data_IF_208768440769
#
_entry.id   IF_208768440769
#
_cell.length_a   1.000
_cell.length_b   1.000
_cell.length_c   1.000
_cell.angle_alpha   90.00
_cell.angle_beta   90.00
_cell.angle_gamma   90.00
#
_symmetry.space_group_name_H-M   'P 1'
#
loop_
_entity.id
_entity.type
_entity.pdbx_description
1 polymer ?
#
# COMPACT_ATOMS: atom_id res chain seq x y z
N UNK A 1 -0.08 -29.91 17.95
CA UNK A 1 0.72 -29.10 17.66
C UNK A 1 -0.05 -28.16 17.53
N UNK A 2 0.58 -27.11 18.64
CA UNK A 2 -0.40 -25.77 18.42
C UNK A 2 -0.15 -24.43 17.78
N UNK A 3 -0.75 -23.42 17.82
CA UNK A 3 -0.61 -22.40 16.90
C UNK A 3 0.27 -21.29 16.80
N UNK A 4 1.68 -22.08 17.73
CA UNK A 4 2.41 -21.02 18.07
C UNK A 4 3.57 -20.94 16.51
N UNK A 5 3.72 -21.90 15.67
CA UNK A 5 4.32 -21.87 14.35
C UNK A 5 3.57 -20.55 13.51
N UNK A 6 2.43 -19.93 13.78
CA UNK A 6 2.03 -18.89 13.12
C UNK A 6 2.63 -17.45 13.51
N UNK A 7 3.43 -17.52 14.62
CA UNK A 7 4.01 -16.69 15.29
C UNK A 7 5.31 -16.18 14.68
N UNK A 8 5.95 -17.09 14.07
CA UNK A 8 7.23 -17.31 13.40
C UNK A 8 7.23 -15.77 12.23
N UNK A 9 8.65 -14.74 11.73
CA UNK A 9 8.51 -13.74 11.34
C UNK A 9 9.74 -14.50 10.19
N UNK A 10 9.49 -14.10 8.94
CA UNK A 10 10.67 -14.39 7.86
C UNK A 10 11.32 -12.86 7.86
N UNK A 11 12.24 -12.51 6.95
CA UNK A 11 12.94 -11.62 6.98
C UNK A 11 12.27 -10.35 6.59
N UNK A 12 12.68 -9.47 6.87
CA UNK A 12 11.74 -7.76 7.29
C UNK A 12 10.37 -7.67 7.97
N UNK A 13 10.41 -8.53 8.76
CA UNK A 13 9.19 -9.23 9.81
C UNK A 13 8.30 -9.44 9.68
N UNK A 14 8.28 -10.31 7.99
CA UNK A 14 7.16 -10.62 7.42
C UNK A 14 6.46 -11.91 8.22
N UNK A 15 4.93 -11.69 8.64
CA UNK A 15 4.52 -12.65 9.02
C UNK A 15 3.83 -13.58 8.04
N UNK A 16 3.07 -14.89 8.22
CA UNK A 16 2.07 -15.49 7.55
C UNK A 16 1.00 -14.79 6.50
N UNK A 17 0.58 -14.05 7.52
CA UNK A 17 -0.68 -13.00 6.95
C UNK A 17 0.17 -12.06 5.73
N UNK A 18 1.22 -11.77 6.23
CA UNK A 18 1.71 -10.50 5.04
C UNK A 18 2.00 -11.26 3.70
N UNK A 19 2.51 -12.84 3.83
CA UNK A 19 2.85 -13.37 2.74
C UNK A 19 1.15 -13.54 2.00
N UNK A 20 0.19 -14.50 2.65
CA UNK A 20 -0.76 -14.63 2.22
C UNK A 20 -1.69 -13.26 1.50
N UNK A 21 -1.71 -12.05 2.27
CA UNK A 21 -2.16 -10.93 1.67
C UNK A 21 -1.49 -10.43 0.39
N UNK A 22 0.05 -10.75 -0.05
CA UNK A 22 0.83 -10.34 -0.89
C UNK A 22 0.80 -11.65 -2.00
N UNK A 23 -0.03 -12.43 -1.61
CA UNK A 23 -0.65 -13.62 -2.60
C UNK A 23 -1.78 -13.55 -3.25
N UNK A 24 -2.80 -12.19 -2.71
CA UNK A 24 -4.07 -12.48 -2.76
C UNK A 24 -4.86 -13.55 -1.99
N UNK A 25 -4.41 -14.42 -0.95
CA UNK A 25 -5.11 -15.96 -0.30
C UNK A 25 -6.06 -15.00 0.83
N UNK A 26 -6.65 -15.44 0.58
CA UNK A 26 -7.75 -14.47 0.94
C UNK A 26 -8.51 -15.50 2.29
N UNK A 27 -8.23 -16.79 1.68
CA UNK A 27 -9.07 -17.73 2.31
C UNK A 27 -7.65 -18.06 3.54
N UNK A 28 -6.76 -18.03 3.38
CA UNK A 28 -5.80 -18.65 4.16
C UNK A 28 -6.02 -16.99 5.29
N UNK A 29 -5.87 -15.77 5.05
CA UNK A 29 -6.20 -14.96 6.12
C UNK A 29 -7.52 -14.93 7.00
N UNK A 30 -9.09 -15.85 6.38
CA UNK A 30 -9.88 -15.66 6.72
C UNK A 30 -9.60 -16.99 8.05
N UNK A 31 -8.13 -17.65 7.86
CA UNK A 31 -7.90 -19.52 8.32
C UNK A 31 -7.18 -18.74 9.49
N UNK A 32 -6.27 -17.85 9.71
CA UNK A 32 -5.15 -17.37 10.18
C UNK A 32 -5.90 -16.78 11.47
N UNK A 33 -7.39 -15.63 11.06
CA UNK A 33 -7.92 -15.04 12.16
C UNK A 33 -9.14 -15.83 12.53
N UNK A 34 -9.57 -17.13 12.21
CA UNK A 34 -10.38 -18.22 13.01
C UNK A 34 -9.53 -19.16 13.66
N UNK A 35 -8.14 -18.69 13.64
CA UNK A 35 -7.48 -19.17 14.56
C UNK A 35 -7.55 -19.31 16.13
N UNK A 36 -8.09 -19.59 17.05
CA UNK A 36 -8.21 -19.36 18.41
C UNK A 36 -7.26 -18.47 19.19
N UNK A 37 -7.22 -17.44 19.72
CA UNK A 37 -6.88 -17.09 21.22
C UNK A 37 -5.58 -16.46 20.31
N UNK A 38 -5.13 -15.84 19.16
CA UNK A 38 -3.77 -15.38 18.21
C UNK A 38 -4.86 -14.48 16.96
N UNK A 39 -5.06 -15.61 15.88
CA UNK A 39 -5.42 -14.79 14.48
C UNK A 39 -5.76 -13.66 14.44
N UNK A 40 -6.11 -12.55 15.08
CA UNK A 40 -5.76 -10.90 14.92
C UNK A 40 -4.83 -10.49 15.29
N UNK A 41 -4.12 -10.84 16.34
CA UNK A 41 -2.80 -10.30 16.72
C UNK A 41 -2.12 -10.62 15.80
N UNK A 42 -1.97 -11.77 15.07
CA UNK A 42 -1.13 -12.17 14.23
C UNK A 42 -1.33 -11.12 12.74
N UNK A 43 -2.72 -10.88 12.85
CA UNK A 43 -2.89 -9.93 11.59
C UNK A 43 -3.01 -8.79 11.43
N UNK A 44 -2.74 -8.05 13.04
CA UNK A 44 -2.24 -6.72 13.21
C UNK A 44 -0.93 -6.59 12.94
N UNK A 45 -0.09 -7.41 13.19
CA UNK A 45 1.59 -7.70 13.16
C UNK A 45 2.08 -6.64 11.71
N UNK A 46 3.10 -5.79 12.20
CA UNK A 46 4.29 -4.94 10.69
C UNK A 46 4.88 -5.54 10.98
N UNK A 47 5.02 -5.21 9.61
CA UNK A 47 6.86 -5.77 9.38
C UNK A 47 7.88 -4.12 10.01
N UNK A 48 9.19 -4.50 9.65
CA UNK A 48 10.05 -3.77 9.60
C UNK A 48 9.84 -2.51 9.54
N UNK A 49 9.47 -2.29 8.13
CA UNK A 49 8.98 -1.03 8.04
C UNK A 49 7.77 -0.32 8.30
N UNK A 50 6.77 -0.74 9.15
CA UNK A 50 5.77 -0.70 9.53
C UNK A 50 4.53 -1.30 8.57
N UNK A 51 4.85 -1.51 7.88
CA UNK A 51 3.94 -2.05 6.66
C UNK A 51 3.10 -2.73 7.35
N UNK A 52 1.48 -2.97 7.05
CA UNK A 52 0.30 -4.01 7.36
C UNK A 52 0.14 -4.97 6.64
N UNK A 53 -0.27 -5.63 6.28
CA UNK A 53 -1.08 -6.95 5.60
C UNK A 53 -2.09 -6.11 4.37
N UNK A 54 -2.43 -4.60 4.21
CA UNK A 54 -3.28 -4.20 3.70
C UNK A 54 -2.10 -3.17 2.79
N UNK A 55 -0.88 -2.98 3.32
CA UNK A 55 -0.11 -1.92 2.41
C UNK A 55 0.92 -3.49 1.24
N UNK A 56 1.24 -4.49 1.62
CA UNK A 56 1.46 -5.55 0.84
C UNK A 56 0.00 -6.31 -0.04
N UNK A 57 -1.38 -6.12 0.04
CA UNK A 57 -1.89 -6.81 -0.55
C UNK A 57 -2.07 -5.55 -1.63
N UNK A 58 -2.52 -3.81 -1.06
CA UNK A 58 -2.28 -2.96 -1.95
C UNK A 58 -1.44 -2.82 -3.46
N UNK A 59 -0.04 -2.73 -2.99
CA UNK A 59 1.40 -2.89 -3.59
C UNK A 59 1.27 -4.16 -4.65
N UNK A 60 0.11 -5.18 -4.39
CA UNK A 60 -0.10 -6.57 -5.01
C UNK A 60 -1.52 -6.27 -5.68
N UNK A 61 -1.96 -5.32 -6.28
CA UNK A 61 -3.00 -5.16 -6.67
C UNK A 61 -4.28 -6.42 -6.43
N UNK A 62 -4.46 -6.20 -4.83
CA UNK A 62 -5.39 -7.40 -4.28
C UNK A 62 -6.50 -6.42 -3.52
N UNK A 63 -7.14 -5.77 -4.22
CA UNK A 63 -8.81 -5.07 -3.55
C UNK A 63 -9.78 -6.47 -3.10
N UNK A 64 -9.65 -7.53 -3.58
CA UNK A 64 -10.48 -8.47 -2.94
C UNK A 64 -9.76 -8.40 -0.96
N UNK A 65 -8.80 -8.46 -1.15
CA UNK A 65 -8.07 -8.97 0.26
C UNK A 65 -8.68 -7.71 0.98
N UNK A 66 -8.15 -6.16 0.28
CA UNK A 66 -8.79 -5.06 1.01
C UNK A 66 -9.86 -4.89 1.22
N UNK A 67 -10.85 -5.22 0.38
CA UNK A 67 -12.18 -5.66 1.14
C UNK A 67 -12.97 -6.31 1.97
N UNK A 68 -12.08 -7.56 1.53
CA UNK A 68 -12.42 -8.35 3.24
C UNK A 68 -11.81 -7.90 4.56
N UNK A 69 -10.85 -7.19 4.61
CA UNK A 69 -10.10 -6.43 5.57
C UNK A 69 -11.14 -5.17 6.14
N UNK A 70 -11.86 -4.68 5.25
CA UNK A 70 -12.53 -3.59 5.48
C UNK A 70 -13.67 -4.00 6.23
N UNK A 71 -14.69 -5.09 5.72
CA UNK A 71 -15.13 -6.05 6.60
C UNK A 71 -14.62 -6.89 7.61
N UNK A 72 -13.95 -7.20 8.14
CA UNK A 72 -13.46 -7.89 9.49
C UNK A 72 -13.57 -7.74 10.49
N UNK A 73 -14.24 -7.78 11.59
CA UNK A 73 -14.35 -7.45 12.62
C UNK A 73 -12.79 -7.78 13.51
N UNK A 74 -12.34 -6.73 14.09
CA UNK A 74 -11.31 -6.31 14.31
C UNK A 74 -9.99 -5.91 13.64
N UNK A 75 -10.09 -5.57 12.42
CA UNK A 75 -9.23 -4.71 11.55
C UNK A 75 -10.48 -3.61 11.28
N UNK A 76 -10.93 -3.82 10.57
CA UNK A 76 -12.15 -2.70 9.81
C UNK A 76 -11.15 -1.44 8.86
N UNK A 77 -11.84 -0.57 8.57
CA UNK A 77 -11.70 0.70 7.98
C UNK A 77 -10.28 1.37 8.27
N UNK A 78 -9.91 1.71 10.34
CA UNK A 78 -9.20 1.98 10.29
C UNK A 78 -7.58 1.45 10.33
N UNK A 79 -8.02 0.32 10.36
CA UNK A 79 -6.72 -0.09 9.92
C UNK A 79 -6.01 -0.08 8.36
N UNK A 80 -6.97 -0.08 7.43
CA UNK A 80 -6.97 0.35 6.17
C UNK A 80 -6.04 1.90 6.31
N UNK A 81 -6.61 2.60 7.33
CA UNK A 81 -5.47 3.89 6.88
C UNK A 81 -4.46 4.22 7.44
N UNK A 82 -4.20 3.15 8.66
CA UNK A 82 -3.00 3.14 8.52
C UNK A 82 -1.32 3.58 7.96
N UNK A 83 -0.28 3.87 8.39
CA UNK A 83 0.96 4.08 7.95
C UNK A 83 2.10 3.73 8.06
N UNK A 84 2.83 3.01 7.43
CA UNK A 84 4.44 2.86 7.07
C UNK A 84 5.24 4.18 8.20
N UNK A 85 5.88 3.54 8.65
CA UNK A 85 7.07 4.30 9.20
C UNK A 85 7.60 5.57 8.45
N UNK A 86 7.64 5.52 7.42
CA UNK A 86 7.84 6.88 6.17
C UNK A 86 6.21 7.57 5.81
N UNK A 87 5.42 7.18 6.54
CA UNK A 87 3.98 7.84 6.77
C UNK A 87 2.94 7.18 5.27
N UNK A 88 3.70 6.12 4.46
CA UNK A 88 3.20 5.89 2.90
C UNK A 88 1.99 5.31 3.62
N UNK A 89 0.46 5.59 2.74
CA UNK A 89 -0.59 4.64 2.97
C UNK A 89 -0.97 3.69 2.14
N UNK A 90 -2.12 2.94 2.39
CA UNK A 90 -1.91 1.78 1.23
C UNK A 90 -1.98 2.44 -0.54
N UNK A 91 -2.22 3.42 -0.73
CA UNK A 91 -2.65 3.98 -1.68
C UNK A 91 -1.22 4.91 -2.88
N UNK A 92 -0.30 5.36 -1.89
CA UNK A 92 1.27 5.43 -1.96
C UNK A 92 1.98 4.11 -2.81
N UNK A 93 1.23 2.42 -2.08
CA UNK A 93 1.94 1.38 -2.20
C UNK A 93 1.49 0.73 -4.24
N UNK A 94 -0.27 1.33 -3.91
CA UNK A 94 -0.88 0.59 -5.13
C UNK A 94 -0.17 1.56 -6.34
N UNK A 95 -0.06 2.75 -5.89
CA UNK A 95 0.45 3.99 -6.87
C UNK A 95 1.81 3.60 -7.47
N UNK A 96 2.84 3.46 -6.29
CA UNK A 96 4.22 3.17 -7.20
C UNK A 96 4.31 1.61 -7.98
N UNK A 97 3.06 0.80 -7.46
CA UNK A 97 3.28 -0.65 -8.42
C UNK A 97 2.25 -0.35 -9.57
N UNK A 98 1.46 0.44 -9.88
CA UNK A 98 0.78 0.67 -10.84
C UNK A 98 -0.62 0.35 -10.71
N UNK A 99 -1.12 -0.77 -9.58
CA UNK A 99 -2.77 -1.20 -9.36
C UNK A 99 -3.71 -0.06 -9.34
N UNK A 100 -4.20 0.19 -10.51
CA UNK A 100 -4.94 1.32 -11.03
C UNK A 100 -6.37 0.79 -10.10
N UNK A 101 -6.38 -0.65 -10.06
CA UNK A 101 -7.63 -1.17 -9.91
C UNK A 101 -7.94 -0.72 -8.24
N UNK A 102 -6.83 -0.82 -7.72
CA UNK A 102 -7.29 -0.68 -5.68
C UNK A 102 -7.00 0.36 -5.55
N UNK A 103 -6.82 1.73 -6.56
CA UNK A 103 -6.99 3.00 -6.31
C UNK A 103 -8.27 3.54 -6.89
N UNK A 104 -8.85 2.66 -7.43
CA UNK A 104 -10.24 2.90 -7.77
C UNK A 104 -11.19 2.52 -6.96
N UNK A 105 -11.42 1.33 -6.20
CA UNK A 105 -11.49 0.90 -4.97
C UNK A 105 -11.50 1.57 -4.20
N UNK A 106 -10.57 2.60 -3.43
CA UNK A 106 -9.84 3.24 -2.82
C UNK A 106 -10.73 3.92 -2.42
N UNK A 107 -10.97 4.97 -4.05
CA UNK A 107 -11.80 6.20 -4.17
C UNK A 107 -13.01 5.81 -4.14
N UNK A 108 -13.82 4.70 -4.23
CA UNK A 108 -15.05 4.37 -4.17
C UNK A 108 -15.84 4.04 -3.28
N UNK A 109 -14.53 3.77 -2.21
CA UNK A 109 -14.95 3.12 -0.69
C UNK A 109 -14.45 4.36 0.25
N UNK A 110 -13.92 5.76 -0.21
CA UNK A 110 -14.11 6.68 0.38
C UNK A 110 -13.04 6.05 1.91
N UNK A 111 -11.97 5.42 1.84
CA UNK A 111 -11.47 4.54 2.97
C UNK A 111 -10.14 5.45 3.53
N UNK A 112 -9.78 6.60 2.63
CA UNK A 112 -8.91 7.54 2.76
C UNK A 112 -9.12 9.45 3.37
N UNK A 113 -10.22 9.35 2.96
CA UNK A 113 -10.91 10.79 2.61
C UNK A 113 -10.71 11.83 3.77
N UNK A 114 -10.44 11.60 4.93
CA UNK A 114 -9.95 12.48 5.72
C UNK A 114 -8.55 12.50 6.63
N UNK A 115 -7.34 13.07 6.27
CA UNK A 115 -6.63 13.24 7.14
C UNK A 115 -5.31 14.10 6.30
N UNK A 116 -5.51 14.36 5.73
CA UNK A 116 -4.12 15.16 4.93
C UNK A 116 -4.24 16.65 5.11
N UNK A 117 -4.23 17.22 6.53
CA UNK A 117 -3.59 18.50 7.25
C UNK A 117 -1.93 18.22 7.10
N UNK A 118 -1.20 18.98 6.19
CA UNK A 118 -0.07 19.23 5.65
C UNK A 118 1.07 18.57 6.29
N UNK A 119 2.09 17.86 5.25
CA UNK A 119 3.35 17.82 4.84
C UNK A 119 4.00 16.93 4.33
N UNK A 120 4.51 16.98 2.91
CA UNK A 120 5.07 16.18 2.35
C UNK A 120 5.22 15.34 1.58
N UNK A 121 3.73 15.01 1.51
CA UNK A 121 3.49 14.16 -0.20
C UNK A 121 1.44 14.06 0.08
N UNK A 122 1.29 15.33 -1.45
CA UNK A 122 -0.45 15.30 -0.89
C UNK A 122 -0.95 14.63 -2.08
N UNK A 123 -1.44 13.47 -1.64
CA UNK A 123 -2.42 12.63 -2.45
C UNK A 123 -3.74 13.14 -2.67
N UNK A 124 -4.23 14.43 -3.32
CA UNK A 124 -5.20 15.32 -3.41
C UNK A 124 -5.97 14.71 -4.37
N UNK A 125 -6.58 13.74 -3.36
CA UNK A 125 -7.99 13.15 -3.98
C UNK A 125 -9.26 14.54 -4.56
N UNK A 126 -9.36 14.78 -5.76
CA UNK A 126 -10.11 15.43 -5.87
C UNK A 126 -11.20 14.84 -6.69
N UNK A 127 -12.55 15.24 -6.59
CA UNK A 127 -13.72 14.55 -7.44
C UNK A 127 -13.57 15.13 -9.28
N UNK A 128 -12.92 14.42 -9.98
CA UNK A 128 -12.71 14.73 -11.17
C UNK A 128 -12.08 13.96 -11.83
N UNK A 129 -11.90 13.35 -13.42
CA UNK A 129 -11.36 12.70 -13.85
C UNK A 129 -10.18 12.39 -14.19
N UNK A 130 -9.27 13.32 -13.74
CA UNK A 130 -7.66 13.52 -13.54
C UNK A 130 -7.11 12.77 -13.03
N UNK A 131 -6.61 11.35 -12.61
CA UNK A 131 -6.47 10.85 -11.30
C UNK A 131 -5.18 10.45 -11.95
N UNK A 132 -4.86 9.81 -12.60
CA UNK A 132 -3.62 8.82 -12.48
C UNK A 132 -2.35 9.19 -13.39
N UNK A 133 -2.35 10.55 -14.13
CA UNK A 133 -1.10 11.03 -14.68
C UNK A 133 0.26 11.41 -13.82
N UNK A 134 -0.41 12.24 -12.65
CA UNK A 134 0.81 12.78 -11.83
C UNK A 134 1.81 12.11 -11.19
N UNK A 135 1.23 10.68 -10.42
CA UNK A 135 2.17 10.16 -9.40
C UNK A 135 3.04 8.90 -10.06
N UNK A 136 3.07 8.53 -11.26
CA UNK A 136 4.63 7.74 -11.50
C UNK A 136 5.48 8.29 -11.94
N UNK A 137 5.46 9.81 -12.08
CA UNK A 137 6.73 10.64 -12.87
C UNK A 137 7.22 11.27 -11.53
N UNK A 138 6.42 11.45 -10.46
CA UNK A 138 7.23 12.81 -9.43
C UNK A 138 8.41 11.96 -8.17
N UNK A 139 7.46 10.97 -8.10
CA UNK A 139 7.98 10.02 -6.76
C UNK A 139 9.48 9.52 -7.23
N UNK A 140 9.57 8.69 -8.41
CA UNK A 140 10.40 8.26 -9.29
C UNK A 140 11.59 8.96 -9.15
N UNK A 141 11.66 10.58 -9.50
CA UNK A 141 12.49 11.38 -9.85
C UNK A 141 12.57 12.25 -8.51
N UNK A 142 11.63 12.53 -7.58
CA UNK A 142 12.05 12.64 -6.15
C UNK A 142 12.66 12.00 -5.16
N UNK A 143 12.54 10.77 -5.07
CA UNK A 143 13.43 9.85 -4.39
C UNK A 143 14.99 8.97 -4.80
N UNK A 144 15.17 9.73 -6.09
CA UNK A 144 16.24 9.09 -7.09
C UNK A 144 17.25 10.55 -7.05
N UNK A 145 16.51 11.75 -7.19
CA UNK A 145 16.98 13.08 -7.72
C UNK A 145 17.60 14.16 -6.09
N UNK A 146 17.00 13.68 -4.86
CA UNK A 146 17.58 14.07 -3.68
C UNK A 146 18.92 13.37 -3.40
N UNK A 147 19.09 11.96 -3.65
CA UNK A 147 20.79 11.49 -3.47
C UNK A 147 20.90 12.14 -5.17
N UNK A 148 21.41 12.60 -6.07
CA UNK A 148 21.99 12.36 -7.04
C UNK A 148 21.81 14.04 -7.31
N UNK A 149 21.01 14.99 -6.95
CA UNK A 149 21.21 15.79 -7.23
C UNK A 149 22.42 17.36 -6.55
N UNK A 150 22.56 16.36 -5.34
CA UNK A 150 23.77 16.82 -4.70
C UNK A 150 25.18 16.62 -5.31
N UNK A 151 25.20 16.17 -6.81
CA UNK A 151 26.31 16.34 -7.62
C UNK A 151 26.20 16.73 -8.99
N UNK A 152 24.92 16.38 -8.96
CA UNK A 152 24.68 17.72 -10.44
C UNK A 152 24.10 18.11 -10.41
N UNK A 153 23.60 19.25 -11.05
CA UNK A 153 22.28 20.01 -11.88
C UNK A 153 21.66 19.78 -12.55
N UNK A 154 22.56 19.67 -13.73
CA UNK A 154 21.92 19.86 -14.84
C UNK A 154 21.24 18.19 -15.77
N UNK A 155 21.13 17.16 -14.99
CA UNK A 155 20.58 16.26 -15.76
C UNK A 155 19.63 15.53 -15.87
N UNK A 156 17.89 16.37 -16.20
CA UNK A 156 16.81 16.17 -15.92
C UNK A 156 16.13 15.53 -16.98
N UNK A 157 16.81 15.49 -18.66
CA UNK A 157 15.78 15.92 -19.34
C UNK A 157 15.75 14.26 -20.06
N UNK A 158 16.01 13.18 -19.63
CA UNK A 158 15.71 11.78 -20.28
C UNK A 158 15.41 10.50 -19.75
N UNK A 159 14.00 10.43 -18.98
CA UNK A 159 13.38 9.18 -18.94
C UNK A 159 11.68 9.39 -19.00
N UNK A 160 10.98 9.48 -19.84
CA UNK A 160 9.51 8.96 -20.05
C UNK A 160 9.64 8.51 -20.64
N UNK A 161 8.59 6.90 -20.73
CA UNK A 161 8.55 6.12 -22.16
C UNK A 161 7.36 6.53 -22.62
N UNK A 162 7.10 7.05 -24.29
CA UNK A 162 6.69 7.69 -24.89
C UNK A 162 5.04 7.22 -24.88
N UNK A 163 4.57 5.98 -24.31
CA UNK A 163 3.38 5.64 -24.11
C UNK A 163 2.79 6.59 -22.80
N UNK A 164 3.10 6.75 -21.50
CA UNK A 164 2.66 7.85 -20.66
C UNK A 164 2.68 8.96 -21.20
N UNK A 165 3.26 9.09 -22.26
CA UNK A 165 3.17 10.40 -22.90
C UNK A 165 1.97 10.83 -23.87
N UNK A 166 1.49 9.83 -24.53
CA UNK A 166 0.36 9.32 -25.14
C UNK A 166 -1.08 9.39 -24.31
N UNK A 167 -0.92 8.87 -23.35
CA UNK A 167 -2.30 9.13 -22.17
C UNK A 167 -2.40 10.71 -21.54
N UNK A 168 -1.44 11.75 -21.86
CA UNK A 168 -1.56 13.33 -21.09
C UNK A 168 -2.64 14.00 -22.44
N UNK A 169 -2.25 13.08 -23.50
CA UNK A 169 -3.55 14.06 -24.44
C UNK A 169 -4.66 13.72 -24.47
#
# INVERSE_FOLDING_TARGET
LGVEFLKQVADAGQTIGHVAAMNGRQNVLVWIRDCDGLGLELLKRVRDDGGTICHVAAARGHPDVLEWIRGCTGLGVDFLKRVRNNRATIAHDAAATGHRDVLEWIRDRDVLRCQFVNAGGCLLVLPGRAVLAAFAVYFFVLCFAFAHLKKNPDAVTTFVSRDVLAWLR
#
